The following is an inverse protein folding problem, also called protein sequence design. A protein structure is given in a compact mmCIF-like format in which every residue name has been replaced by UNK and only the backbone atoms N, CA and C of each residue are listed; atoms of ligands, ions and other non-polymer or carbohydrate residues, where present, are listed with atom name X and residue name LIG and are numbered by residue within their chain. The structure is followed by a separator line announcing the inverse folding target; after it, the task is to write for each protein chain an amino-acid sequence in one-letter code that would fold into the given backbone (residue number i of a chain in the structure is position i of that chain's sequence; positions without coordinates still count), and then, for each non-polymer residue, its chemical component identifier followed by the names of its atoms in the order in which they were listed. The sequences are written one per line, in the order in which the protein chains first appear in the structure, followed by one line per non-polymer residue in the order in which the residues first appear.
data_IF_093930661218
#
_entry.id   IF_093930661218
#
_cell.length_a   1.000
_cell.length_b   1.000
_cell.length_c   1.000
_cell.angle_alpha   90.00
_cell.angle_beta   90.00
_cell.angle_gamma   90.00
#
_symmetry.space_group_name_H-M   'P 1'
#
loop_
_entity.id
_entity.type
_entity.pdbx_description
1 polymer ?
#
# COMPACT_ATOMS: atom_id res chain seq x y z
N UNK A 1 17.64 -42.95 -68.36
CA UNK A 1 17.48 -42.48 -70.13
C UNK A 1 16.34 -41.95 -70.31
N UNK A 2 15.88 -40.63 -70.14
CA UNK A 2 15.59 -39.19 -71.06
C UNK A 2 14.63 -39.99 -72.00
N UNK A 3 13.45 -39.16 -72.23
CA UNK A 3 13.37 -37.65 -72.57
C UNK A 3 12.23 -36.99 -71.52
N UNK A 4 12.25 -35.74 -71.15
CA UNK A 4 11.86 -34.60 -71.22
C UNK A 4 10.40 -34.30 -72.08
N UNK A 5 9.77 -33.45 -72.01
CA UNK A 5 9.38 -31.94 -71.99
C UNK A 5 8.47 -31.79 -73.09
N UNK A 6 7.32 -31.07 -73.29
CA UNK A 6 7.04 -29.39 -73.27
C UNK A 6 5.75 -29.27 -73.09
N UNK A 7 5.12 -28.73 -72.23
CA UNK A 7 5.03 -27.12 -72.07
C UNK A 7 4.19 -26.78 -73.30
N UNK A 8 3.11 -26.22 -73.14
CA UNK A 8 2.58 -24.74 -73.41
C UNK A 8 0.83 -24.60 -73.17
N UNK A 9 0.06 -23.78 -73.17
CA UNK A 9 0.31 -22.03 -72.42
C UNK A 9 -1.37 -21.76 -72.91
N UNK A 10 -1.80 -20.82 -71.66
CA UNK A 10 -2.84 -19.82 -71.82
C UNK A 10 -4.21 -20.29 -72.62
N UNK A 11 -5.15 -19.88 -71.62
CA UNK A 11 -5.57 -18.79 -71.18
C UNK A 11 -6.79 -18.21 -70.52
N UNK A 12 -6.36 -17.07 -69.82
CA UNK A 12 -7.96 -16.07 -69.33
C UNK A 12 -8.95 -16.02 -68.66
N UNK A 13 -8.73 -15.52 -67.35
CA UNK A 13 -10.38 -15.02 -67.16
C UNK A 13 -9.84 -14.31 -65.66
N UNK A 14 -10.58 -13.24 -65.61
CA UNK A 14 -10.23 -12.03 -64.93
C UNK A 14 -11.20 -12.12 -63.19
N UNK A 15 -10.02 -11.60 -62.54
CA UNK A 15 -10.01 -11.40 -60.91
C UNK A 15 -9.50 -10.42 -60.28
N UNK A 16 -9.68 -9.55 -59.96
CA UNK A 16 -9.29 -8.48 -58.67
C UNK A 16 -8.02 -8.15 -58.36
N UNK A 17 -7.37 -7.15 -58.75
CA UNK A 17 -5.93 -6.56 -58.11
C UNK A 17 -6.30 -6.53 -56.41
N UNK A 18 -5.43 -6.80 -55.28
CA UNK A 18 -5.50 -5.81 -54.07
C UNK A 18 -4.03 -6.16 -53.61
N UNK A 19 -3.66 -4.85 -53.45
CA UNK A 19 -2.35 -4.46 -53.13
C UNK A 19 -2.25 -4.86 -51.95
N UNK A 20 -1.23 -5.49 -51.30
CA UNK A 20 0.02 -6.09 -50.42
C UNK A 20 0.00 -4.96 -49.38
N UNK A 21 -0.62 -4.48 -48.67
CA UNK A 21 -0.30 -3.39 -47.73
C UNK A 21 0.86 -4.07 -46.89
N UNK A 22 2.08 -3.64 -46.28
CA UNK A 22 3.32 -3.59 -45.36
C UNK A 22 2.59 -2.82 -43.89
N UNK A 23 2.01 -3.63 -43.08
CA UNK A 23 2.16 -2.94 -41.70
C UNK A 23 3.09 -3.51 -40.96
N UNK A 24 4.05 -2.51 -40.57
CA UNK A 24 5.16 -2.62 -39.42
C UNK A 24 4.35 -2.25 -37.73
N UNK A 25 4.37 -4.25 -37.52
CA UNK A 25 3.83 -3.86 -36.33
C UNK A 25 4.97 -3.54 -34.95
N UNK A 26 4.42 -2.36 -34.74
CA UNK A 26 5.25 -1.46 -33.62
C UNK A 26 4.93 -2.08 -31.88
N UNK A 27 5.05 -3.46 -31.65
CA UNK A 27 4.86 -4.03 -30.85
C UNK A 27 5.10 -3.09 -29.44
N UNK A 28 4.87 -2.33 -28.51
CA UNK A 28 5.17 -1.69 -27.38
C UNK A 28 5.08 -2.47 -26.21
N UNK A 29 6.09 -3.13 -25.48
CA UNK A 29 5.85 -4.64 -24.79
C UNK A 29 6.05 -3.83 -23.67
N UNK A 30 4.88 -2.83 -22.92
CA UNK A 30 4.85 -2.50 -21.60
C UNK A 30 5.57 -4.11 -20.63
N UNK A 31 6.68 -3.73 -20.49
CA UNK A 31 7.30 -4.59 -19.36
C UNK A 31 6.57 -3.91 -17.90
N UNK A 32 5.24 -4.53 -17.52
CA UNK A 32 4.95 -4.74 -16.33
C UNK A 32 5.90 -5.67 -15.51
N UNK A 33 6.93 -4.19 -14.35
CA UNK A 33 7.98 -4.84 -13.69
C UNK A 33 7.27 -5.00 -12.67
N UNK A 34 7.52 -6.84 -12.17
CA UNK A 34 6.68 -7.88 -11.96
C UNK A 34 6.42 -7.81 -10.16
N UNK A 35 5.33 -8.88 -9.89
CA UNK A 35 5.18 -8.92 -8.38
C UNK A 35 6.49 -9.76 -8.35
N UNK A 36 7.38 -9.49 -7.59
CA UNK A 36 8.40 -10.24 -7.37
C UNK A 36 7.81 -10.58 -5.91
N UNK A 37 8.52 -11.85 -5.61
CA UNK A 37 8.44 -12.56 -4.33
C UNK A 37 9.46 -13.02 -3.34
N UNK A 38 9.59 -12.63 -2.23
CA UNK A 38 10.78 -13.09 -1.56
C UNK A 38 9.83 -14.24 -0.51
N UNK A 39 10.97 -15.64 0.04
CA UNK A 39 10.40 -16.21 1.31
C UNK A 39 11.73 -16.08 1.61
N UNK A 40 11.31 -15.69 3.54
CA UNK A 40 11.97 -15.35 4.37
C UNK A 40 11.24 -15.81 6.02
N UNK A 41 12.67 -16.16 6.65
CA UNK A 41 11.78 -17.20 8.36
C UNK A 41 12.49 -15.82 9.19
N UNK A 42 12.98 -15.19 9.02
CA UNK A 42 13.67 -13.85 9.49
C UNK A 42 13.04 -12.47 9.27
N UNK A 43 11.72 -12.22 9.79
CA UNK A 43 10.64 -11.00 9.10
C UNK A 43 10.79 -10.12 10.80
N UNK A 44 9.48 -9.28 10.67
CA UNK A 44 9.36 -8.55 11.80
C UNK A 44 8.25 -7.58 11.45
N UNK A 45 6.89 -7.70 11.58
CA UNK A 45 5.56 -6.90 11.45
C UNK A 45 5.14 -5.63 12.35
N UNK A 46 5.58 -4.01 11.97
CA UNK A 46 5.02 -3.17 13.01
C UNK A 46 3.69 -2.20 12.66
N UNK A 47 3.05 -2.13 13.37
CA UNK A 47 1.69 -0.75 13.28
C UNK A 47 1.99 0.34 14.16
N UNK A 48 2.35 0.89 13.93
CA UNK A 48 2.23 2.18 14.74
C UNK A 48 0.58 3.19 14.63
N UNK A 49 0.00 2.92 15.75
CA UNK A 49 -1.10 3.41 15.69
C UNK A 49 -1.11 5.20 16.73
N UNK A 50 -1.45 5.79 16.10
CA UNK A 50 -1.16 7.16 16.21
C UNK A 50 -2.84 7.79 16.76
N UNK A 51 -2.77 8.18 18.10
CA UNK A 51 -4.29 9.19 18.35
C UNK A 51 -3.32 10.79 18.16
N UNK A 52 -4.26 11.59 17.77
CA UNK A 52 -4.08 12.91 17.31
C UNK A 52 -5.39 13.77 17.85
N UNK A 53 -5.16 14.75 18.79
CA UNK A 53 -6.12 15.68 18.84
C UNK A 53 -6.21 16.45 17.47
N UNK A 54 -7.04 16.62 16.70
CA UNK A 54 -7.45 17.72 15.43
C UNK A 54 -8.47 18.40 15.41
N UNK A 55 -8.70 19.98 15.08
CA UNK A 55 -9.64 21.41 15.27
C UNK A 55 -9.81 21.66 13.66
N UNK A 56 -11.06 21.25 13.45
CA UNK A 56 -11.33 22.38 11.82
C UNK A 56 -11.49 23.64 12.29
N UNK A 57 -10.79 24.46 11.69
CA UNK A 57 -11.17 26.17 11.07
C UNK A 57 -12.15 26.07 10.36
N UNK A 58 -13.50 27.25 9.95
CA UNK A 58 -14.02 27.88 9.16
C UNK A 58 -14.47 28.93 9.42
N UNK A 59 -14.22 29.85 8.13
CA UNK A 59 -15.35 30.74 8.11
C UNK A 59 -17.34 30.14 8.44
N UNK A 60 -17.09 29.25 7.71
CA UNK A 60 -18.39 28.40 7.92
C UNK A 60 -18.15 26.73 8.19
N UNK A 61 -18.42 26.65 9.33
CA UNK A 61 -17.99 25.26 9.56
C UNK A 61 -19.23 24.07 9.33
N UNK A 62 -20.48 24.37 8.49
CA UNK A 62 -21.26 23.19 7.98
C UNK A 62 -20.66 23.16 6.63
N UNK A 63 -20.70 24.28 5.44
CA UNK A 63 -20.66 24.33 3.85
C UNK A 63 -19.59 25.26 3.60
N UNK A 64 -17.98 24.77 4.17
CA UNK A 64 -16.82 25.16 3.50
C UNK A 64 -16.19 23.71 3.16
N UNK A 65 -16.15 24.26 1.95
CA UNK A 65 -15.62 23.40 0.96
C UNK A 65 -13.25 22.59 1.24
N UNK A 66 -13.24 23.97 1.75
CA UNK A 66 -11.94 23.87 1.93
C UNK A 66 -11.33 24.25 3.64
N UNK A 67 -11.91 23.71 4.66
CA UNK A 67 -11.60 23.84 5.77
C UNK A 67 -10.30 23.39 6.28
N UNK A 68 -9.68 24.55 6.92
CA UNK A 68 -8.16 24.29 7.28
C UNK A 68 -8.38 23.18 8.92
N UNK A 69 -7.08 22.86 8.72
CA UNK A 69 -7.32 21.70 10.29
C UNK A 69 -5.85 21.75 10.73
N UNK A 70 -6.08 21.80 12.13
CA UNK A 70 -5.21 21.79 12.87
C UNK A 70 -5.10 20.74 13.90
N UNK A 71 -3.77 20.37 13.90
CA UNK A 71 -3.30 19.28 15.11
C UNK A 71 -2.72 19.85 16.07
N UNK A 72 -2.99 19.24 17.46
CA UNK A 72 -2.43 19.52 18.93
C UNK A 72 -1.35 18.37 19.39
N UNK A 73 -1.86 18.40 20.86
CA UNK A 73 -1.23 16.91 21.15
C UNK A 73 -1.49 15.89 20.26
N UNK A 74 -0.38 14.35 20.51
CA UNK A 74 -0.45 13.48 19.76
C UNK A 74 0.51 12.25 20.64
N UNK A 75 -0.21 10.87 20.78
CA UNK A 75 0.75 9.96 21.03
C UNK A 75 0.35 8.68 19.92
N UNK A 76 1.61 8.32 20.01
CA UNK A 76 1.94 6.67 19.07
C UNK A 76 2.34 5.57 20.23
N UNK A 77 1.91 4.55 19.77
CA UNK A 77 1.78 3.04 20.31
C UNK A 77 2.82 2.32 19.19
N UNK A 78 3.71 1.46 19.15
CA UNK A 78 4.60 0.51 18.12
C UNK A 78 3.98 -0.57 18.63
N UNK A 79 3.42 -1.47 17.45
CA UNK A 79 2.56 -2.88 18.21
C UNK A 79 3.70 -3.69 16.79
N UNK A 80 4.26 -4.71 17.50
CA UNK A 80 5.32 -5.34 17.30
C UNK A 80 4.65 -7.00 17.02
N UNK A 81 4.53 -7.66 15.81
CA UNK A 81 3.97 -9.06 15.78
C UNK A 81 2.84 -9.00 16.51
N UNK A 82 1.82 -8.46 17.13
CA UNK A 82 0.98 -8.46 17.78
C UNK A 82 0.89 -8.64 18.94
N UNK A 83 1.95 -8.41 19.59
CA UNK A 83 2.33 -8.48 20.88
C UNK A 83 1.75 -7.54 21.43
N UNK A 84 1.12 -7.56 22.83
CA UNK A 84 0.93 -6.43 23.55
C UNK A 84 2.09 -5.37 24.20
N UNK A 85 1.80 -4.02 23.45
CA UNK A 85 3.31 -3.57 24.01
C UNK A 85 3.16 -2.94 25.54
N UNK A 86 3.84 -2.27 25.87
CA UNK A 86 4.07 -1.50 27.14
C UNK A 86 3.47 -0.09 27.07
N UNK A 87 2.46 0.18 27.90
CA UNK A 87 1.89 1.26 28.00
C UNK A 87 0.29 1.40 27.17
N UNK A 88 0.07 -0.17 26.66
CA UNK A 88 -1.13 0.00 25.46
C UNK A 88 -2.13 -0.29 26.69
N UNK A 89 -3.11 0.68 26.34
CA UNK A 89 -4.61 0.82 27.37
C UNK A 89 -5.75 -0.52 26.35
N UNK A 90 -5.95 -0.47 25.26
CA UNK A 90 -6.86 -1.13 24.47
C UNK A 90 -6.58 -1.54 23.30
N UNK A 91 -6.76 -3.23 22.84
CA UNK A 91 -7.14 -3.77 21.89
C UNK A 91 -8.00 -3.02 21.29
N UNK A 92 -8.32 -2.93 19.81
CA UNK A 92 -9.74 -2.68 18.99
C UNK A 92 -9.73 -4.04 18.22
N UNK A 93 -10.88 -3.93 17.63
CA UNK A 93 -11.40 -4.98 16.61
C UNK A 93 -10.40 -5.64 15.49
N UNK A 94 -9.76 -5.06 15.23
CA UNK A 94 -8.75 -5.15 14.18
C UNK A 94 -7.42 -6.00 14.72
N UNK A 95 -7.40 -6.17 16.17
CA UNK A 95 -5.99 -6.59 16.84
C UNK A 95 -4.99 -5.58 17.12
N UNK A 96 -5.54 -4.70 16.75
CA UNK A 96 -3.82 -3.16 17.39
C UNK A 96 -4.22 -2.81 18.86
N UNK A 97 -3.04 -2.60 19.43
CA UNK A 97 -3.12 -2.06 20.43
C UNK A 97 -2.95 -0.91 20.52
N UNK A 98 -3.50 0.19 21.54
CA UNK A 98 -3.69 1.66 20.83
C UNK A 98 -2.68 2.34 22.35
N UNK A 99 -2.34 3.36 21.80
CA UNK A 99 -2.06 3.96 23.58
C UNK A 99 -3.04 4.71 24.42
N UNK A 100 -2.58 5.32 25.49
CA UNK A 100 -3.22 6.31 26.23
C UNK A 100 -3.88 7.79 25.39
N UNK A 101 -4.89 8.21 25.02
CA UNK A 101 -5.23 9.24 24.29
C UNK A 101 -4.21 10.55 24.81
N UNK A 102 -4.30 11.45 24.18
CA UNK A 102 -3.01 12.37 24.88
C UNK A 102 -4.01 13.58 25.73
N UNK A 103 -3.42 14.59 26.02
CA UNK A 103 -4.38 15.41 26.83
C UNK A 103 -4.95 16.69 25.92
N UNK A 104 -6.32 16.40 25.97
CA UNK A 104 -7.34 17.27 24.85
C UNK A 104 -6.73 18.65 24.98
N UNK A 105 -6.82 19.81 23.81
CA UNK A 105 -6.24 20.73 23.80
C UNK A 105 -7.00 21.44 24.35
N UNK A 106 -7.20 22.40 25.13
CA UNK A 106 -7.71 23.69 26.35
C UNK A 106 -8.32 24.75 24.99
N UNK A 107 -9.10 25.01 25.59
CA UNK A 107 -10.32 26.40 24.66
C UNK A 107 -8.92 27.45 23.97
N UNK A 108 -7.96 27.67 25.53
CA UNK A 108 -7.19 29.25 25.21
C UNK A 108 -6.10 28.97 23.83
N UNK A 109 -6.06 27.30 23.37
CA UNK A 109 -4.68 26.87 22.44
C UNK A 109 -5.54 26.58 21.47
N UNK A 110 -6.75 26.49 21.43
CA UNK A 110 -7.86 26.60 20.30
C UNK A 110 -7.54 28.25 19.96
N UNK A 111 -8.40 28.72 20.33
CA UNK A 111 -8.86 30.41 20.01
C UNK A 111 -6.76 31.19 19.44
N UNK A 112 -6.18 30.71 20.39
CA UNK A 112 -4.67 31.11 20.09
C UNK A 112 -4.29 30.72 18.31
N UNK A 113 -4.82 29.39 18.04
CA UNK A 113 -4.55 29.39 16.70
C UNK A 113 -5.46 29.56 15.52
N UNK A 114 -6.60 30.14 16.16
CA UNK A 114 -7.83 30.46 15.12
C UNK A 114 -7.15 31.95 14.37
N UNK A 115 -7.67 31.78 12.95
CA UNK A 115 -7.66 33.14 12.28
C UNK A 115 -8.83 33.43 12.41
N UNK A 116 -8.89 35.72 11.70
CA UNK A 116 -9.73 36.42 11.53
C UNK A 116 -11.05 35.37 10.96
N UNK A 117 -12.46 35.94 11.59
CA UNK A 117 -13.23 35.58 10.82
C UNK A 117 -13.50 33.43 11.16
N UNK A 118 -12.65 33.13 11.27
CA UNK A 118 -12.80 32.12 11.30
C UNK A 118 -13.88 31.13 12.59
N UNK A 119 -14.53 30.29 12.39
CA UNK A 119 -14.73 29.70 13.57
C UNK A 119 -14.15 28.22 13.89
N UNK A 120 -13.92 28.01 15.24
CA UNK A 120 -13.28 26.31 15.38
C UNK A 120 -14.39 24.84 15.43
N UNK A 121 -14.58 24.19 15.39
CA UNK A 121 -15.26 22.86 15.86
C UNK A 121 -14.69 22.55 17.14
N UNK A 122 -15.63 21.64 17.67
CA UNK A 122 -14.98 20.84 18.88
C UNK A 122 -13.80 19.87 18.20
N UNK A 123 -12.67 20.00 19.56
CA UNK A 123 -11.95 18.99 18.83
C UNK A 123 -12.30 17.50 19.01
N UNK A 124 -11.62 16.68 17.95
CA UNK A 124 -11.57 15.48 17.10
C UNK A 124 -10.32 14.72 17.80
N UNK A 125 -10.79 13.05 17.99
CA UNK A 125 -9.61 12.16 17.85
C UNK A 125 -9.13 11.75 16.92
N UNK A 126 -8.41 12.21 16.30
CA UNK A 126 -8.10 11.32 14.74
C UNK A 126 -7.04 10.22 15.48
N UNK A 127 -7.82 8.64 14.52
CA UNK A 127 -6.89 7.41 14.87
C UNK A 127 -5.98 7.57 13.18
N UNK A 128 -4.88 7.08 13.47
CA UNK A 128 -4.05 6.93 12.22
C UNK A 128 -3.29 5.32 12.65
N UNK A 129 -3.09 4.87 11.24
CA UNK A 129 -2.37 3.16 11.92
C UNK A 129 -0.84 3.75 10.09
N UNK A 130 0.08 3.18 10.93
CA UNK A 130 1.37 3.20 9.31
C UNK A 130 1.70 2.20 9.82
N UNK A 131 1.74 0.98 8.64
CA UNK A 131 2.00 -0.41 9.11
C UNK A 131 3.72 0.21 7.88
N UNK A 132 4.73 -1.42 8.38
CA UNK A 132 5.80 -1.63 7.77
C UNK A 132 6.02 -3.63 8.25
N UNK A 133 6.77 -3.82 7.32
CA UNK A 133 7.39 -4.85 7.47
C UNK A 133 9.25 -4.83 7.33
N UNK A 134 9.82 -5.60 8.07
CA UNK A 134 10.71 -5.43 7.93
C UNK A 134 11.14 -7.32 7.83
N UNK A 135 12.11 -7.35 6.91
CA UNK A 135 12.41 -8.71 6.84
C UNK A 135 14.36 -8.35 6.22
N UNK A 136 14.65 -9.90 6.62
CA UNK A 136 16.33 -10.00 5.90
C UNK A 136 15.83 -11.23 4.47
N UNK A 137 17.30 -10.45 3.70
CA UNK A 137 17.30 -11.28 2.59
C UNK A 137 19.29 -11.28 2.51
N UNK A 138 19.21 -12.54 2.21
CA UNK A 138 20.82 -12.88 2.94
C UNK A 138 21.45 -11.70 3.86
N UNK A 139 22.43 -11.12 3.82
CA UNK A 139 22.65 -9.84 4.65
C UNK A 139 21.86 -8.70 4.93
N UNK A 140 21.50 -8.13 3.51
CA UNK A 140 20.57 -7.19 3.63
C UNK A 140 19.06 -7.20 4.21
N UNK A 141 19.06 -6.23 5.39
CA UNK A 141 17.33 -5.77 6.12
C UNK A 141 16.97 -5.04 4.96
N UNK A 142 15.80 -5.32 4.55
CA UNK A 142 14.67 -4.50 4.34
C UNK A 142 13.30 -4.02 4.86
N UNK A 143 13.10 -2.74 5.10
CA UNK A 143 11.78 -2.19 5.98
C UNK A 143 11.39 -1.40 4.89
N UNK A 144 9.69 -1.93 4.69
CA UNK A 144 9.02 -1.62 3.53
C UNK A 144 7.71 -1.61 4.15
N UNK A 145 7.29 -0.11 4.04
CA UNK A 145 5.48 0.09 3.88
C UNK A 145 4.79 -1.33 3.55
N UNK A 146 3.29 -1.17 4.10
CA UNK A 146 2.48 -2.92 4.13
C UNK A 146 1.67 -2.21 4.66
N UNK A 147 0.30 -3.21 4.36
CA UNK A 147 -1.08 -3.15 4.77
C UNK A 147 -1.37 -3.64 6.04
N UNK A 148 -3.00 -3.64 6.35
CA UNK A 148 -3.34 -4.42 7.47
C UNK A 148 -3.39 -6.02 7.75
N UNK A 149 -3.55 -6.33 6.32
CA UNK A 149 -3.57 -8.17 6.06
C UNK A 149 -2.40 -8.52 6.32
N UNK A 150 -1.38 -7.93 5.77
CA UNK A 150 0.30 -8.26 6.23
C UNK A 150 0.69 -8.44 7.56
N UNK A 151 0.38 -7.43 8.23
CA UNK A 151 0.37 -7.19 9.45
C UNK A 151 -0.16 -8.31 10.45
N UNK A 152 -1.31 -8.64 10.06
CA UNK A 152 -2.46 -9.98 10.94
C UNK A 152 -1.99 -11.25 10.37
N UNK A 153 -1.13 -11.25 9.33
CA UNK A 153 -0.50 -12.62 8.77
C UNK A 153 0.68 -12.66 9.58
N UNK A 154 1.01 -11.80 9.44
CA UNK A 154 3.14 -11.88 10.26
C UNK A 154 2.31 -12.48 12.32
N UNK A 155 0.87 -11.50 12.64
CA UNK A 155 0.96 -12.03 13.61
C UNK A 155 0.65 -12.97 14.08
N UNK A 156 -0.06 -13.60 13.70
CA UNK A 156 -0.20 -14.98 13.09
C UNK A 156 0.69 -16.13 13.29
N UNK A 157 1.76 -16.24 12.32
CA UNK A 157 2.77 -16.63 11.63
C UNK A 157 3.92 -16.25 12.84
N UNK A 158 4.02 -15.34 13.15
CA UNK A 158 5.07 -15.13 14.27
C UNK A 158 5.38 -15.65 15.63
N UNK A 159 4.52 -16.89 16.30
CA UNK A 159 4.71 -17.20 17.47
C UNK A 159 4.96 -18.51 17.36
N UNK A 160 4.96 -19.07 16.34
CA UNK A 160 5.14 -20.68 15.49
C UNK A 160 6.18 -20.28 14.70
N UNK A 161 6.66 -19.24 14.54
CA UNK A 161 8.35 -19.16 13.29
C UNK A 161 8.12 -19.96 12.01
N UNK A 162 7.23 -19.74 11.40
CA UNK A 162 6.33 -20.20 10.56
C UNK A 162 7.11 -18.91 8.86
N UNK A 163 8.26 -19.72 8.07
CA UNK A 163 8.67 -18.91 7.19
C UNK A 163 7.42 -18.65 5.96
N UNK A 164 7.69 -16.92 5.58
CA UNK A 164 6.87 -16.44 5.04
C UNK A 164 7.43 -16.47 3.86
N UNK A 165 6.07 -16.67 3.06
CA UNK A 165 6.34 -15.81 1.15
C UNK A 165 5.38 -14.58 1.24
N UNK A 166 6.55 -13.40 0.53
CA UNK A 166 6.22 -12.01 0.81
C UNK A 166 6.20 -12.15 -0.31
N UNK A 167 5.38 -11.40 -1.74
CA UNK A 167 4.61 -10.61 -2.46
C UNK A 167 5.13 -9.07 -2.39
N UNK A 168 5.70 -8.29 -3.06
CA UNK A 168 6.43 -7.12 -2.76
C UNK A 168 5.63 -6.63 -4.56
N UNK A 169 5.35 -5.22 -3.72
CA UNK A 169 4.67 -4.11 -4.69
C UNK A 169 5.50 -3.76 -6.04
N UNK A 170 4.88 -2.54 -6.16
CA UNK A 170 5.54 -2.04 -7.40
C UNK A 170 6.77 -1.51 -7.25
N UNK A 171 8.01 -1.95 -7.82
CA UNK A 171 9.58 -1.64 -7.88
C UNK A 171 9.74 -2.17 -6.47
N UNK A 172 9.55 -3.03 -5.99
CA UNK A 172 9.68 -3.61 -4.72
C UNK A 172 9.49 -2.60 -3.56
N UNK A 173 9.09 -1.70 -3.82
CA UNK A 173 8.82 -0.61 -2.83
C UNK A 173 7.76 -0.38 -1.83
N UNK A 174 7.04 -2.01 -1.90
CA UNK A 174 6.44 -2.33 -0.36
C UNK A 174 5.74 -3.89 -0.43
N UNK A 175 5.28 -4.21 0.93
CA UNK A 175 4.84 -5.51 0.98
C UNK A 175 3.42 -5.62 0.72
N UNK A 176 2.81 -6.19 -0.46
CA UNK A 176 1.27 -6.01 -0.15
C UNK A 176 0.58 -7.26 -0.07
N UNK A 177 1.15 -8.54 0.42
CA UNK A 177 1.11 -9.92 0.87
C UNK A 177 1.97 -10.52 1.52
N UNK A 178 1.59 -11.38 2.61
CA UNK A 178 2.73 -12.30 3.14
C UNK A 178 1.74 -13.96 3.44
N UNK A 179 2.45 -14.67 3.25
CA UNK A 179 2.03 -16.10 3.10
C UNK A 179 2.71 -17.37 3.97
N UNK A 180 1.90 -18.04 4.72
CA UNK A 180 3.27 -18.45 5.76
C UNK A 180 3.28 -19.95 4.46
N UNK A 181 3.99 -20.23 4.46
CA UNK A 181 4.52 -21.76 3.87
C UNK A 181 3.63 -22.66 3.68
N UNK A 182 3.30 -23.64 3.57
CA UNK A 182 2.56 -24.86 3.48
C UNK A 182 3.83 -25.75 3.94
N UNK A 183 3.38 -26.65 4.79
CA UNK A 183 4.19 -27.54 5.37
C UNK A 183 3.72 -29.07 4.80
#
# INVERSE_FOLDING_TARGET
MDFKNLSFSSYLGLGCRQVFSLLSSFSVALALAGCNSVTTDQYEATAKTTLTWRVKYSINLTNDKNPRFEEFSSTSLTNRNGEKPEGAVNEDAKGLWWPLPPPRPSINEIEQRQKLQEKHSKPELLRTVKYHLTYKQGEQTFTLPTNHQVYRQVARAYPYGKPLQLTLGINDGSVEKAEPLRQ
#
